data_IF_623854816964
#
_entry.id   IF_623854816964
#
_cell.length_a   1.000
_cell.length_b   1.000
_cell.length_c   1.000
_cell.angle_alpha   90.00
_cell.angle_beta   90.00
_cell.angle_gamma   90.00
#
_symmetry.space_group_name_H-M   'P 1'
#
loop_
_entity.id
_entity.type
_entity.pdbx_description
1 polymer ?
#
# COMPACT_ATOMS: atom_id res chain seq x y z
N UNK A 1 -18.97 -26.44 0.89
CA UNK A 1 -17.58 -26.53 1.45
C UNK A 1 -17.05 -25.19 1.50
N UNK A 2 -16.17 -24.81 2.02
CA UNK A 2 -15.24 -23.91 2.05
C UNK A 2 -13.88 -23.97 0.77
N UNK A 3 -13.90 -22.69 0.31
CA UNK A 3 -13.43 -23.01 -1.09
C UNK A 3 -11.51 -22.94 -0.64
N UNK A 4 -11.03 -23.87 -1.62
CA UNK A 4 -9.57 -23.97 -0.93
C UNK A 4 -8.53 -23.12 -0.89
N UNK A 5 -9.12 -21.76 -1.49
CA UNK A 5 -8.61 -20.28 -1.70
C UNK A 5 -8.49 -19.66 -0.26
N UNK A 6 -9.60 -20.12 0.40
CA UNK A 6 -9.72 -19.24 1.89
C UNK A 6 -9.13 -20.26 3.19
N UNK A 7 -8.49 -21.43 2.69
CA UNK A 7 -7.78 -22.09 3.66
C UNK A 7 -6.07 -21.94 3.52
N UNK A 8 -5.69 -21.95 2.22
CA UNK A 8 -4.13 -21.76 1.98
C UNK A 8 -3.95 -20.15 2.51
N UNK A 9 -4.96 -19.15 2.89
CA UNK A 9 -4.27 -17.39 3.02
C UNK A 9 -5.47 -17.08 4.09
N UNK A 10 -4.98 -17.63 5.50
CA UNK A 10 -5.26 -17.81 6.37
C UNK A 10 -5.38 -15.71 7.58
N UNK A 11 -6.07 -15.28 6.77
CA UNK A 11 -6.00 -13.80 7.12
C UNK A 11 -6.86 -13.42 7.77
N UNK A 12 -6.48 -12.79 9.04
CA UNK A 12 -7.41 -11.36 9.76
C UNK A 12 -7.55 -10.34 9.32
N UNK A 13 -9.00 -9.92 9.59
CA UNK A 13 -9.34 -8.72 9.37
C UNK A 13 -9.86 -8.00 10.71
N UNK A 14 -9.75 -6.96 10.82
CA UNK A 14 -10.59 -5.37 12.07
C UNK A 14 -10.38 -4.31 11.39
N UNK A 15 -11.96 -3.80 11.31
CA UNK A 15 -12.00 -2.43 10.81
C UNK A 15 -12.02 -1.25 11.93
N UNK A 16 -11.96 -0.47 11.72
CA UNK A 16 -12.61 0.96 12.85
C UNK A 16 -13.25 1.91 11.45
N UNK A 17 -14.51 2.09 12.09
CA UNK A 17 -15.08 3.26 11.13
C UNK A 17 -15.55 4.73 11.33
N UNK A 18 -15.80 5.47 10.96
CA UNK A 18 -16.44 6.84 11.17
C UNK A 18 -15.03 7.93 11.85
N UNK A 19 -14.28 7.46 11.65
CA UNK A 19 -13.02 8.26 12.91
C UNK A 19 -12.69 9.80 12.17
N UNK A 20 -12.87 10.41 13.67
CA UNK A 20 -12.57 12.17 13.41
C UNK A 20 -11.57 12.86 12.71
N UNK A 21 -10.81 11.97 12.04
CA UNK A 21 -9.32 12.76 11.31
C UNK A 21 -9.32 12.48 10.13
N UNK A 22 -8.55 12.73 9.39
CA UNK A 22 -8.34 13.25 7.79
C UNK A 22 -7.75 11.87 7.67
N UNK A 23 -7.66 11.29 6.42
CA UNK A 23 -7.28 10.33 5.89
C UNK A 23 -5.67 10.40 6.00
N UNK A 24 -5.38 11.67 5.00
CA UNK A 24 -3.64 12.61 5.24
C UNK A 24 -3.25 11.87 6.32
N UNK A 25 -3.76 12.41 7.62
CA UNK A 25 -2.99 12.37 8.61
C UNK A 25 -2.73 11.16 8.89
N UNK A 26 -3.64 10.30 9.02
CA UNK A 26 -3.39 8.99 9.18
C UNK A 26 -2.72 8.02 8.86
N UNK A 27 -2.46 8.00 7.09
CA UNK A 27 -1.50 7.37 6.17
C UNK A 27 -0.34 7.60 6.69
N UNK A 28 0.07 8.68 7.21
CA UNK A 28 1.56 8.83 7.46
C UNK A 28 1.72 8.21 9.03
N UNK A 29 1.26 7.49 9.56
CA UNK A 29 1.63 6.72 10.70
C UNK A 29 1.09 5.36 10.00
N UNK A 30 -0.36 5.13 9.28
CA UNK A 30 -0.25 3.40 8.60
C UNK A 30 1.16 3.03 7.98
N UNK A 31 1.97 4.17 7.42
CA UNK A 31 2.67 3.54 6.60
C UNK A 31 4.22 3.37 7.29
N UNK A 32 4.31 3.43 8.50
CA UNK A 32 5.16 3.23 9.39
C UNK A 32 5.26 1.93 9.81
N UNK A 33 3.80 1.71 10.02
CA UNK A 33 3.61 0.18 10.39
C UNK A 33 3.12 -1.24 9.13
N UNK A 34 3.26 -0.91 8.26
CA UNK A 34 2.73 -1.59 6.86
C UNK A 34 3.96 -2.81 7.04
N UNK A 35 3.84 -3.85 6.66
CA UNK A 35 4.47 -4.92 6.62
C UNK A 35 5.10 -5.98 7.30
N UNK A 36 5.25 -5.28 8.77
CA UNK A 36 5.91 -5.36 10.05
C UNK A 36 5.17 -6.24 10.91
N UNK A 37 6.13 -6.83 11.73
CA UNK A 37 5.60 -7.90 12.52
C UNK A 37 4.48 -6.86 13.64
N UNK A 38 3.70 -7.65 14.20
CA UNK A 38 2.79 -6.85 15.56
C UNK A 38 3.24 -6.27 16.34
N UNK A 39 4.84 -7.05 17.16
CA UNK A 39 5.46 -6.43 17.99
C UNK A 39 6.10 -5.52 17.91
N UNK A 40 7.13 -5.26 16.57
CA UNK A 40 7.41 -4.12 16.17
C UNK A 40 6.28 -2.98 16.35
N UNK A 41 5.25 -2.75 15.35
CA UNK A 41 4.21 -2.11 15.45
C UNK A 41 3.57 -1.68 16.59
N UNK A 42 3.30 -2.64 17.10
CA UNK A 42 3.23 -2.09 19.13
C UNK A 42 3.90 -1.06 19.28
N UNK A 43 5.63 -1.37 19.48
CA UNK A 43 6.42 -0.49 20.06
C UNK A 43 6.71 1.11 19.06
N UNK A 44 6.23 0.96 17.59
CA UNK A 44 6.11 1.73 16.79
C UNK A 44 4.82 2.84 17.39
N UNK A 45 3.95 2.36 17.45
CA UNK A 45 2.89 3.12 17.59
C UNK A 45 2.37 3.69 19.18
N UNK A 46 2.99 3.13 20.11
CA UNK A 46 3.45 4.24 21.26
C UNK A 46 4.44 5.16 21.45
N UNK A 47 5.26 4.91 20.75
CA UNK A 47 6.36 5.69 20.24
C UNK A 47 6.07 7.21 19.29
N UNK A 48 4.83 6.53 18.95
CA UNK A 48 4.76 7.88 17.60
C UNK A 48 3.66 8.94 18.45
N UNK A 49 4.34 10.06 18.56
CA UNK A 49 3.74 11.04 18.72
C UNK A 49 2.74 11.70 17.65
N UNK A 50 1.90 11.10 17.39
CA UNK A 50 0.69 11.35 16.34
C UNK A 50 -0.83 10.77 16.81
N UNK A 51 -1.99 11.61 16.58
CA UNK A 51 -3.40 11.51 16.98
C UNK A 51 -3.93 10.37 16.35
N UNK A 52 -2.92 9.84 15.18
CA UNK A 52 -3.45 8.37 14.85
C UNK A 52 -3.51 6.98 15.36
N UNK A 53 -2.30 7.48 15.61
CA UNK A 53 -1.21 6.29 16.66
C UNK A 53 -2.47 5.98 17.67
N UNK A 54 -3.03 6.17 18.76
CA UNK A 54 -3.55 5.44 19.81
C UNK A 54 -4.91 4.95 19.15
N UNK A 55 -5.29 5.27 17.88
CA UNK A 55 -6.54 4.76 17.19
C UNK A 55 -5.85 3.74 16.33
N UNK A 56 -4.78 3.50 15.50
CA UNK A 56 -4.35 2.04 15.11
C UNK A 56 -3.74 1.20 16.19
N UNK A 57 -3.26 1.60 17.55
CA UNK A 57 -3.22 1.03 18.33
C UNK A 57 -4.43 -0.25 18.95
N UNK A 58 -5.35 0.71 19.31
CA UNK A 58 -6.58 -0.14 19.35
C UNK A 58 -7.16 -1.04 18.37
N UNK A 59 -7.26 -0.65 17.01
CA UNK A 59 -7.33 -1.70 15.71
C UNK A 59 -6.20 -2.72 16.10
N UNK A 60 -5.12 -2.77 16.00
CA UNK A 60 -4.23 -3.58 16.34
C UNK A 60 -4.20 -4.49 17.22
N UNK A 61 -4.50 -4.00 18.82
CA UNK A 61 -5.41 -5.32 19.17
C UNK A 61 -6.13 -5.90 19.66
N UNK A 62 -7.64 -5.01 18.48
CA UNK A 62 -8.38 -6.05 18.19
C UNK A 62 -8.75 -7.03 17.01
N UNK A 63 -7.12 -6.62 15.90
CA UNK A 63 -6.52 -7.58 14.95
C UNK A 63 -5.78 -8.42 15.69
N UNK A 64 -5.41 -8.78 16.78
CA UNK A 64 -4.56 -9.95 17.57
C UNK A 64 -5.59 -10.78 18.02
N UNK A 65 -6.20 -10.27 19.07
CA UNK A 65 -7.15 -10.54 19.85
C UNK A 65 -8.40 -11.86 19.32
N UNK A 66 -8.30 -10.56 17.43
CA UNK A 66 -9.53 -12.00 16.94
C UNK A 66 -8.72 -12.86 16.34
N UNK A 67 -7.50 -12.79 15.86
CA UNK A 67 -6.43 -13.81 15.45
C UNK A 67 -6.07 -15.29 16.28
N UNK A 68 -5.75 -14.87 17.88
CA UNK A 68 -5.34 -15.50 18.82
C UNK A 68 -7.41 -16.16 18.95
N UNK A 69 -8.02 -15.43 18.80
CA UNK A 69 -9.67 -16.12 20.21
C UNK A 69 -10.17 -17.23 18.73
N UNK A 70 -10.71 -16.35 17.76
CA UNK A 70 -11.71 -16.96 16.96
C UNK A 70 -10.74 -17.84 15.87
N UNK A 71 -9.62 -18.13 15.19
CA UNK A 71 -8.31 -18.20 14.52
C UNK A 71 -7.59 -18.85 14.95
N UNK A 72 -7.15 -19.01 15.93
CA UNK A 72 -5.76 -19.81 16.71
C UNK A 72 -4.62 -19.58 16.10
N UNK A 73 -4.50 -18.17 15.75
CA UNK A 73 -2.93 -18.00 15.42
C UNK A 73 -2.06 -17.72 16.49
N UNK A 74 -0.70 -17.64 16.18
CA UNK A 74 0.27 -17.52 17.33
C UNK A 74 0.57 -16.02 17.28
N UNK A 75 0.19 -15.55 18.10
CA UNK A 75 0.64 -13.90 18.47
C UNK A 75 1.53 -13.15 18.20
N UNK A 76 2.76 -14.40 18.47
CA UNK A 76 4.26 -13.94 17.70
C UNK A 76 4.92 -14.01 16.55
N UNK A 77 4.08 -14.81 15.45
CA UNK A 77 4.02 -14.75 14.35
C UNK A 77 3.40 -14.08 13.32
N UNK A 78 2.59 -13.10 13.92
CA UNK A 78 1.60 -11.97 12.95
C UNK A 78 2.53 -11.14 13.01
N UNK A 79 1.84 -10.79 11.42
CA UNK A 79 2.51 -9.86 10.62
C UNK A 79 1.32 -8.89 9.83
N UNK A 80 1.74 -7.20 9.69
CA UNK A 80 0.28 -6.67 8.69
C UNK A 80 0.99 -6.98 7.25
N UNK A 81 0.42 -7.50 6.75
CA UNK A 81 -0.08 -7.97 5.41
C UNK A 81 -0.61 -6.47 5.09
N UNK A 82 -1.68 -6.30 5.29
CA UNK A 82 -2.09 -5.37 4.75
C UNK A 82 -2.97 -3.87 5.87
N UNK A 83 -2.36 -2.94 5.22
CA UNK A 83 -2.96 -1.52 6.45
C UNK A 83 -3.60 -0.13 5.71
N UNK A 84 -4.92 -0.09 5.27
CA UNK A 84 -5.55 0.83 4.32
C UNK A 84 -6.17 2.16 5.36
N UNK A 85 -5.71 2.87 4.93
CA UNK A 85 -7.22 4.24 5.58
C UNK A 85 -7.79 5.05 4.40
N UNK A 86 -9.37 4.52 4.57
CA UNK A 86 -9.97 5.46 3.12
C UNK A 86 -10.41 6.44 3.87
N UNK A 87 -10.86 7.50 3.14
CA UNK A 87 -11.58 8.35 3.32
C UNK A 87 -13.26 8.03 4.14
N UNK A 88 -13.50 8.75 4.57
CA UNK A 88 -15.20 8.61 5.02
C UNK A 88 -16.26 9.98 4.87
N UNK A 89 -17.48 9.81 5.49
CA UNK A 89 -18.11 11.09 5.40
C UNK A 89 -17.76 12.20 5.67
N UNK A 90 -17.53 13.36 5.17
CA UNK A 90 -17.55 14.58 5.08
C UNK A 90 -18.24 15.56 5.41
N UNK A 91 -18.47 16.17 6.41
CA UNK A 91 -19.46 17.06 6.99
C UNK A 91 -19.24 18.53 6.39
N UNK A 92 -19.70 18.87 5.40
CA UNK A 92 -20.01 20.62 5.38
C UNK A 92 -19.96 21.27 6.49
N UNK A 93 -19.33 22.83 6.94
CA UNK A 93 -19.96 23.76 7.83
C UNK A 93 -19.23 25.20 6.69
N UNK A 94 -20.61 26.09 6.93
CA UNK A 94 -19.49 26.97 6.64
C UNK A 94 -19.39 28.22 7.91
N UNK A 95 -18.43 29.02 7.56
CA UNK A 95 -17.92 30.52 8.40
C UNK A 95 -17.66 31.24 8.01
N UNK A 96 -18.51 32.77 7.86
CA UNK A 96 -18.60 33.86 7.76
C UNK A 96 -16.70 34.22 7.83
N UNK A 97 -17.13 35.44 6.60
CA UNK A 97 -15.36 35.57 6.20
C UNK A 97 -15.72 37.17 5.64
N UNK A 98 -15.07 38.08 5.46
CA UNK A 98 -14.86 39.52 4.94
C UNK A 98 -15.77 39.40 3.19
N UNK A 99 -16.10 40.51 3.64
CA UNK A 99 -17.74 41.27 2.10
C UNK A 99 -18.33 40.50 2.54
N UNK A 100 -18.91 39.63 3.30
CA UNK A 100 -19.99 38.67 2.92
C UNK A 100 -19.99 37.50 2.32
N UNK A 101 -18.61 37.07 3.06
CA UNK A 101 -18.57 35.72 1.67
C UNK A 101 -18.73 34.71 2.69
N UNK A 102 -18.87 33.55 2.43
CA UNK A 102 -18.65 32.24 3.14
C UNK A 102 -17.97 31.20 2.73
N UNK A 103 -16.86 30.79 3.77
CA UNK A 103 -15.74 29.81 3.36
C UNK A 103 -16.21 27.94 3.75
N UNK A 104 -16.06 27.05 3.21
CA UNK A 104 -16.76 25.71 3.74
C UNK A 104 -15.45 25.38 4.25
N UNK A 105 -15.61 24.79 5.33
CA UNK A 105 -14.88 23.86 6.62
C UNK A 105 -15.21 22.51 6.37
N UNK A 106 -14.32 21.40 6.11
CA UNK A 106 -14.19 20.09 5.79
C UNK A 106 -14.03 19.43 6.96
N UNK A 107 -14.83 18.82 7.60
CA UNK A 107 -14.73 18.25 8.50
C UNK A 107 -15.08 17.04 8.28
N UNK A 108 -13.66 16.38 8.05
CA UNK A 108 -13.41 14.97 7.19
C UNK A 108 -13.31 13.99 8.26
N UNK A 109 -13.66 12.77 7.88
CA UNK A 109 -13.50 11.58 8.57
C UNK A 109 -12.91 10.06 7.85
N UNK A 110 -12.08 9.14 8.47
CA UNK A 110 -11.48 8.36 8.19
C UNK A 110 -12.26 7.02 8.52
N UNK A 111 -12.24 6.09 7.43
CA UNK A 111 -12.55 4.43 7.78
C UNK A 111 -10.75 3.70 7.84
N UNK A 112 -10.43 2.89 9.14
CA UNK A 112 -9.08 1.94 8.85
C UNK A 112 -9.83 0.33 8.95
N UNK A 113 -8.45 0.07 7.93
CA UNK A 113 -8.95 -1.24 8.01
C UNK A 113 -7.38 -1.93 7.50
N UNK A 114 -7.96 -3.47 8.78
CA UNK A 114 -6.48 -3.97 8.37
C UNK A 114 -6.14 -5.54 8.63
N UNK A 115 -5.68 -6.08 7.48
CA UNK A 115 -5.53 -7.84 7.88
C UNK A 115 -4.04 -7.98 8.57
N UNK A 116 -4.17 -9.16 8.82
CA UNK A 116 -2.83 -9.68 9.51
C UNK A 116 -2.56 -10.86 9.53
N UNK A 117 -1.61 -11.55 9.39
CA UNK A 117 -1.60 -13.24 9.24
C UNK A 117 -0.56 -13.71 9.91
N UNK A 118 -0.24 -15.44 10.33
CA UNK A 118 0.60 -15.93 10.94
C UNK A 118 1.43 -15.49 9.28
N UNK A 119 2.89 -15.75 9.53
CA UNK A 119 4.36 -15.98 8.68
C UNK A 119 4.78 -17.58 8.72
N UNK A 120 4.15 -18.04 7.37
CA UNK A 120 5.00 -19.89 7.59
C UNK A 120 6.67 -19.45 8.22
N UNK A 121 6.96 -20.63 8.92
CA UNK A 121 8.62 -20.57 9.13
C UNK A 121 9.52 -20.83 8.39
N UNK A 122 10.98 -20.12 8.34
CA UNK A 122 12.04 -19.92 7.64
C UNK A 122 11.99 -21.43 6.81
N UNK A 123 11.89 -22.28 7.96
CA UNK A 123 12.24 -23.86 7.59
C UNK A 123 11.44 -24.21 7.07
N UNK A 124 9.95 -23.73 6.91
CA UNK A 124 9.03 -24.41 5.69
C UNK A 124 9.53 -23.93 4.42
N UNK A 125 9.35 -22.61 4.33
CA UNK A 125 10.11 -21.80 2.77
C UNK A 125 11.56 -22.74 2.06
N UNK A 126 12.73 -23.03 3.38
CA UNK A 126 13.55 -23.28 2.82
C UNK A 126 13.18 -25.00 2.53
N UNK A 127 12.02 -25.75 3.40
CA UNK A 127 11.49 -26.71 2.46
C UNK A 127 10.83 -27.04 1.23
N UNK A 128 9.88 -25.92 1.35
CA UNK A 128 9.24 -25.87 -0.28
C UNK A 128 10.52 -25.44 -1.56
N UNK A 129 11.49 -24.94 -1.27
CA UNK A 129 12.96 -24.50 -2.35
C UNK A 129 13.28 -25.93 -2.36
N UNK A 130 13.46 -26.67 -1.80
CA UNK A 130 14.26 -27.67 -1.23
C UNK A 130 13.39 -28.81 -1.91
N UNK A 131 12.57 -28.78 -1.81
CA UNK A 131 11.09 -29.62 -2.76
C UNK A 131 10.93 -29.51 -4.40
N UNK A 132 10.58 -27.93 -5.03
CA UNK A 132 10.54 -27.95 -5.94
C UNK A 132 12.50 -28.14 -6.57
N UNK A 133 13.45 -27.68 -5.53
CA UNK A 133 14.69 -28.48 -6.46
C UNK A 133 14.82 -29.89 -6.74
N UNK A 134 14.08 -30.89 -5.99
CA UNK A 134 14.13 -31.53 -6.17
C UNK A 134 13.30 -32.64 -8.13
N UNK A 135 12.03 -31.77 -8.29
CA UNK A 135 11.74 -32.01 -9.11
C UNK A 135 12.02 -31.64 -10.53
N UNK A 136 12.65 -30.71 -10.55
CA UNK A 136 13.84 -30.07 -11.63
C UNK A 136 14.44 -31.47 -12.48
N UNK A 137 15.09 -31.94 -10.87
CA UNK A 137 15.98 -32.90 -11.48
C UNK A 137 15.91 -34.15 -11.89
N UNK A 138 14.19 -34.38 -11.94
CA UNK A 138 14.04 -35.69 -12.37
C UNK A 138 13.49 -36.09 -14.02
N UNK A 139 13.58 -34.59 -14.99
CA UNK A 139 13.17 -34.55 -15.78
C UNK A 139 14.19 -34.80 -16.98
N UNK A 140 15.33 -34.33 -16.88
CA UNK A 140 16.55 -34.20 -17.41
C UNK A 140 17.13 -35.64 -17.37
N UNK A 141 16.92 -36.43 -17.91
CA UNK A 141 17.81 -37.26 -18.98
C UNK A 141 17.29 -38.81 -19.34
N UNK A 142 16.69 -39.05 -20.80
CA UNK A 142 17.58 -39.72 -21.90
C UNK A 142 17.56 -39.13 -23.17
N UNK A 143 18.21 -39.75 -24.16
CA UNK A 143 18.58 -39.10 -25.45
C UNK A 143 18.10 -39.87 -26.30
N UNK A 144 17.64 -39.27 -27.59
CA UNK A 144 17.82 -39.79 -29.23
C UNK A 144 18.24 -38.51 -30.08
N UNK A 145 18.25 -39.03 -31.62
CA UNK A 145 18.91 -38.24 -32.15
C UNK A 145 18.54 -38.06 -34.02
N UNK A 146 18.61 -36.88 -34.66
CA UNK A 146 18.82 -36.56 -35.99
C UNK A 146 16.87 -36.63 -36.80
N UNK A 147 16.93 -35.93 -37.16
CA UNK A 147 16.27 -35.63 -38.76
C UNK A 147 16.74 -34.27 -39.47
N UNK A 148 16.18 -33.95 -40.13
CA UNK A 148 17.07 -32.81 -41.09
C UNK A 148 15.95 -31.89 -41.98
N UNK A 149 16.46 -30.55 -42.24
CA UNK A 149 16.00 -30.03 -43.57
C UNK A 149 14.36 -29.17 -43.23
N UNK A 150 14.22 -27.90 -43.74
CA UNK A 150 15.14 -26.73 -44.22
C UNK A 150 14.45 -25.06 -44.36
N UNK A 151 15.34 -24.25 -44.36
CA UNK A 151 15.43 -23.19 -45.40
C UNK A 151 14.45 -22.19 -45.13
N UNK A 152 15.19 -20.63 -45.12
CA UNK A 152 14.90 -19.39 -45.19
C UNK A 152 13.40 -19.10 -45.04
N UNK A 153 13.09 -17.63 -44.58
CA UNK A 153 14.09 -16.59 -44.94
C UNK A 153 14.16 -15.23 -44.54
N UNK A 154 14.66 -14.22 -44.85
CA UNK A 154 15.30 -12.66 -44.48
C UNK A 154 15.52 -11.78 -45.78
N UNK A 155 14.45 -10.49 -44.74
CA UNK A 155 14.53 -9.02 -45.02
C UNK A 155 13.87 -8.30 -44.38
N UNK A 156 14.21 -6.90 -43.44
CA UNK A 156 14.89 -6.10 -43.62
C UNK A 156 14.53 -4.85 -44.96
N UNK A 157 13.43 -4.09 -44.72
CA UNK A 157 13.77 -2.51 -44.53
C UNK A 157 12.89 -1.60 -44.38
N UNK A 158 12.88 -0.05 -44.66
CA UNK A 158 13.42 0.60 -43.13
C UNK A 158 13.28 2.33 -43.63
N UNK A 159 13.47 3.00 -42.88
CA UNK A 159 13.03 4.72 -42.59
C UNK A 159 12.04 5.49 -43.12
N UNK A 160 11.57 6.71 -43.11
CA UNK A 160 12.18 7.99 -42.28
C UNK A 160 11.04 8.89 -42.11
N UNK A 161 11.22 9.80 -40.72
CA UNK A 161 10.96 10.69 -40.39
C UNK A 161 9.68 12.08 -40.85
N UNK A 162 9.25 13.14 -40.35
CA UNK A 162 9.84 14.14 -40.18
C UNK A 162 8.25 15.10 -40.62
N UNK A 163 8.15 16.05 -39.87
CA UNK A 163 8.34 17.49 -39.57
C UNK A 163 7.82 18.07 -39.45
N UNK A 164 7.25 18.76 -37.76
CA UNK A 164 6.92 20.10 -36.97
C UNK A 164 5.75 21.38 -37.74
N UNK A 165 5.29 21.96 -36.73
CA UNK A 165 4.87 23.32 -36.91
C UNK A 165 4.95 24.37 -35.71
N UNK A 166 5.28 25.25 -35.22
CA UNK A 166 5.64 26.23 -34.35
C UNK A 166 5.16 27.55 -34.25
N UNK A 167 4.70 27.82 -33.14
CA UNK A 167 4.49 29.34 -32.91
C UNK A 167 4.34 30.07 -31.31
N UNK A 168 4.98 31.08 -31.16
CA UNK A 168 5.40 31.67 -29.82
C UNK A 168 4.88 33.22 -29.31
N UNK A 169 4.55 33.82 -28.44
CA UNK A 169 4.21 34.85 -28.01
C UNK A 169 5.26 35.04 -26.90
N UNK A 170 5.67 36.22 -26.16
CA UNK A 170 6.61 36.59 -25.07
C UNK A 170 5.62 37.75 -24.21
N UNK A 171 5.74 37.66 -23.24
CA UNK A 171 6.06 39.21 -22.40
C UNK A 171 6.27 38.68 -20.95
N UNK A 172 7.11 40.05 -20.63
CA UNK A 172 7.68 40.34 -19.32
C UNK A 172 7.42 39.52 -18.07
N UNK A 173 8.79 39.59 -17.21
CA UNK A 173 8.55 39.66 -16.03
C UNK A 173 8.38 40.96 -15.17
N UNK A 174 7.72 41.61 -14.52
CA UNK A 174 7.82 42.59 -14.05
C UNK A 174 8.22 42.43 -12.25
N UNK A 175 8.98 42.66 -12.01
CA UNK A 175 9.96 42.53 -10.59
C UNK A 175 9.62 43.83 -10.38
N UNK A 176 8.79 44.08 -9.02
CA UNK A 176 8.77 45.52 -8.17
C UNK A 176 9.14 45.44 -6.85
N UNK A 177 10.50 45.60 -6.11
CA UNK A 177 11.22 46.05 -4.92
C UNK A 177 11.10 47.51 -4.46
N UNK A 178 11.12 47.49 -3.24
CA UNK A 178 10.84 49.32 -2.37
C UNK A 178 9.48 49.02 -2.79
N UNK A 179 8.83 49.42 -1.50
CA UNK A 179 9.30 50.46 -0.75
C UNK A 179 9.49 49.85 0.73
N UNK A 180 10.84 50.32 1.60
CA UNK A 180 10.19 50.52 3.08
C UNK A 180 9.18 51.34 3.24
N UNK A 181 8.56 51.28 4.53
CA UNK A 181 8.10 52.09 5.09
C UNK A 181 7.21 52.26 6.60
N UNK A 182 7.73 53.09 7.24
CA UNK A 182 7.44 52.90 8.60
C UNK A 182 6.23 53.53 9.42
N UNK A 183 6.14 52.23 10.06
CA UNK A 183 5.16 52.29 11.56
C UNK A 183 4.79 51.11 12.04
#
# INVERSE_FOLDING_TARGET
MKSTHEVLNKTVKASVKMQRISARKARLVADLIRYKSTTQALIILHNTNKKAAPILLKLLNSAIANATNNNGLNATKLYITKLLVNEGPTLKRYQPHSQGRAYQILKRTSHFYIEVSELASGDELINMIEEEAKEEKTVETKPEKKTTKSTSSKESSKSTAKTTAKKSTSTTKKTTTKSKGDK
#
